data_IF_864821091655
#
_entry.id   IF_864821091655
#
_cell.length_a   1.000
_cell.length_b   1.000
_cell.length_c   1.000
_cell.angle_alpha   90.00
_cell.angle_beta   90.00
_cell.angle_gamma   90.00
#
_symmetry.space_group_name_H-M   'P 1'
#
loop_
_entity.id
_entity.type
_entity.pdbx_description
1 polymer ?
#
# COMPACT_ATOMS: atom_id res chain seq x y z
N UNK A 1 1.53 6.98 -17.29
CA UNK A 1 0.58 5.95 -16.93
C UNK A 1 -0.70 6.34 -17.99
N UNK A 2 -0.63 6.87 -18.91
CA UNK A 2 -1.82 6.60 -20.08
C UNK A 2 -1.80 5.65 -20.60
N UNK A 3 -0.55 4.99 -20.49
CA UNK A 3 -0.54 3.76 -22.04
C UNK A 3 -1.54 2.71 -21.40
N UNK A 4 -1.40 1.62 -19.93
CA UNK A 4 -2.18 0.81 -19.55
C UNK A 4 -3.45 1.10 -19.70
N UNK A 5 -4.33 2.30 -19.25
CA UNK A 5 -5.66 2.57 -19.63
C UNK A 5 -5.94 2.54 -21.23
N UNK A 6 -5.17 3.27 -21.82
CA UNK A 6 -5.44 3.05 -23.29
C UNK A 6 -5.62 1.39 -23.35
N UNK A 7 -4.76 0.71 -23.48
CA UNK A 7 -4.40 -0.77 -23.82
C UNK A 7 -5.37 -1.52 -23.67
N UNK A 8 -5.14 -1.59 -22.16
CA UNK A 8 -6.17 -2.63 -21.03
C UNK A 8 -7.64 -2.15 -21.15
N UNK A 9 -8.37 -0.83 -21.04
CA UNK A 9 -9.34 -0.56 -21.07
C UNK A 9 -10.08 0.49 -22.50
N UNK A 10 -9.02 0.53 -23.75
CA UNK A 10 -9.56 1.18 -24.64
C UNK A 10 -9.79 2.75 -24.59
N UNK A 11 -9.21 2.87 -23.84
CA UNK A 11 -9.27 4.88 -23.23
C UNK A 11 -9.02 5.56 -24.61
N UNK A 12 -9.98 6.67 -25.06
CA UNK A 12 -9.13 7.65 -25.20
C UNK A 12 -8.10 8.51 -25.00
N UNK A 13 -6.96 8.80 -25.29
CA UNK A 13 -5.58 9.07 -25.20
C UNK A 13 -6.34 10.45 -24.42
N UNK A 14 -7.08 11.37 -24.66
CA UNK A 14 -7.25 12.87 -24.17
C UNK A 14 -7.88 11.96 -22.61
N UNK A 15 -8.78 11.17 -22.42
CA UNK A 15 -10.02 10.40 -21.16
C UNK A 15 -8.44 9.93 -20.39
N UNK A 16 -7.41 9.33 -20.48
CA UNK A 16 -6.29 8.03 -20.16
C UNK A 16 -5.64 9.59 -19.62
N UNK A 17 -5.35 10.70 -19.97
CA UNK A 17 -4.62 11.45 -19.54
C UNK A 17 -5.51 12.61 -18.27
N UNK A 18 -6.68 12.85 -18.50
CA UNK A 18 -7.39 13.61 -17.74
C UNK A 18 -7.86 12.80 -16.10
N UNK A 19 -7.95 11.25 -16.68
CA UNK A 19 -8.01 10.06 -15.31
C UNK A 19 -6.41 10.11 -14.61
N UNK A 20 -5.37 9.99 -15.74
CA UNK A 20 -4.41 10.47 -14.93
C UNK A 20 -3.61 11.51 -14.09
N UNK A 21 -4.02 12.33 -14.28
CA UNK A 21 -4.23 14.13 -13.28
C UNK A 21 -4.83 14.13 -12.50
N UNK A 22 -6.06 13.54 -12.63
CA UNK A 22 -6.85 13.14 -11.20
C UNK A 22 -6.54 12.37 -9.98
N UNK A 23 -5.87 10.95 -10.29
CA UNK A 23 -5.29 9.87 -9.98
C UNK A 23 -3.97 10.80 -9.22
N UNK A 24 -2.83 11.22 -10.00
CA UNK A 24 -1.68 12.14 -9.05
C UNK A 24 -2.64 12.98 -8.38
N UNK A 25 -3.23 13.79 -8.59
CA UNK A 25 -3.91 15.02 -7.47
C UNK A 25 -4.41 13.94 -6.55
N UNK A 26 -5.09 13.49 -6.20
CA UNK A 26 -6.18 12.36 -5.13
C UNK A 26 -4.68 11.76 -4.46
N UNK A 27 -3.81 11.70 -5.12
CA UNK A 27 -2.35 11.35 -3.98
C UNK A 27 -1.43 12.22 -4.09
N UNK A 28 -2.12 13.61 -4.27
CA UNK A 28 -0.80 14.72 -3.60
C UNK A 28 0.19 15.11 -4.40
N UNK A 29 -0.14 14.43 -5.82
CA UNK A 29 1.39 14.56 -6.73
C UNK A 29 0.22 15.59 -7.97
N UNK A 30 -0.41 16.25 -7.84
CA UNK A 30 -1.28 17.08 -8.89
C UNK A 30 0.10 17.87 -10.21
N UNK A 31 0.96 18.64 -8.93
CA UNK A 31 2.25 19.58 -9.36
C UNK A 31 3.38 18.70 -10.24
N UNK A 32 3.50 17.15 -10.25
CA UNK A 32 4.36 16.15 -10.41
C UNK A 32 4.04 15.27 -11.88
N UNK A 33 2.76 16.29 -12.54
CA UNK A 33 2.22 15.45 -13.60
C UNK A 33 2.91 15.35 -14.93
N UNK A 34 4.49 16.26 -15.39
CA UNK A 34 4.80 16.28 -15.92
C UNK A 34 6.61 16.38 -15.86
N UNK A 35 6.90 16.00 -14.65
CA UNK A 35 8.18 15.51 -14.26
C UNK A 35 8.53 13.99 -13.66
N UNK A 36 9.63 14.16 -14.50
CA UNK A 36 9.95 12.53 -14.68
C UNK A 36 10.47 11.54 -13.74
N UNK A 37 10.22 10.52 -13.78
CA UNK A 37 10.35 9.38 -12.56
C UNK A 37 11.17 9.99 -11.45
N UNK A 38 13.11 9.91 -12.30
CA UNK A 38 14.22 10.06 -11.65
C UNK A 38 14.23 11.50 -10.92
N UNK A 39 13.47 12.18 -11.01
CA UNK A 39 13.53 13.42 -10.76
C UNK A 39 12.35 13.60 -9.01
N UNK A 40 11.91 12.62 -8.83
CA UNK A 40 10.95 12.35 -7.84
C UNK A 40 11.58 11.75 -6.69
N UNK A 41 10.92 11.93 -5.62
CA UNK A 41 11.36 11.45 -4.34
C UNK A 41 10.87 9.63 -3.97
N UNK A 42 11.74 9.23 -3.28
CA UNK A 42 10.86 7.59 -3.29
C UNK A 42 10.08 7.11 -2.71
N UNK A 43 9.32 8.42 -1.87
CA UNK A 43 7.64 8.04 -1.52
C UNK A 43 6.55 9.01 -2.58
N UNK A 44 7.26 9.37 -3.52
CA UNK A 44 6.39 10.53 -4.75
C UNK A 44 7.04 9.21 -5.80
N UNK A 45 7.80 8.40 -6.10
CA UNK A 45 7.72 7.23 -7.02
C UNK A 45 6.56 6.04 -6.38
N UNK A 46 7.04 5.89 -5.22
CA UNK A 46 5.49 5.05 -4.78
C UNK A 46 4.38 5.52 -5.25
N UNK A 47 4.19 6.68 -4.86
CA UNK A 47 2.63 7.22 -5.09
C UNK A 47 1.97 7.22 -6.02
N UNK A 48 2.87 7.40 -7.46
CA UNK A 48 2.86 7.22 -8.80
C UNK A 48 2.64 5.75 -9.04
N UNK A 49 3.38 4.99 -8.80
CA UNK A 49 3.28 3.24 -9.10
C UNK A 49 1.74 3.02 -8.87
N UNK A 50 1.63 3.50 -7.16
CA UNK A 50 -0.02 3.35 -6.82
C UNK A 50 -1.07 3.75 -7.85
N UNK A 51 -0.28 5.32 -8.24
CA UNK A 51 -1.55 5.83 -9.26
C UNK A 51 -1.70 5.36 -11.07
N UNK A 52 -0.57 4.61 -11.19
CA UNK A 52 -0.24 3.78 -12.03
C UNK A 52 -1.24 2.38 -12.34
N UNK A 53 -1.36 1.62 -10.93
CA UNK A 53 -2.03 0.47 -10.93
C UNK A 53 -3.45 1.05 -10.87
N UNK A 54 -4.14 1.73 -10.11
CA UNK A 54 -5.74 2.42 -10.06
C UNK A 54 -5.98 2.81 -11.42
N UNK A 55 -4.54 3.25 -12.62
CA UNK A 55 -5.27 3.80 -13.47
C UNK A 55 -5.94 3.04 -14.26
N UNK A 56 -5.63 1.62 -14.50
CA UNK A 56 -6.08 0.61 -14.92
C UNK A 56 -7.72 -0.05 -14.44
N UNK A 57 -8.50 0.86 -13.26
CA UNK A 57 -9.75 0.23 -12.76
C UNK A 57 -9.40 -1.04 -12.19
N UNK A 58 -8.78 -1.45 -11.10
CA UNK A 58 -8.50 -2.54 -10.80
C UNK A 58 -9.92 -3.18 -9.72
N UNK A 59 -10.01 -4.06 -9.64
CA UNK A 59 -11.11 -4.33 -8.40
C UNK A 59 -10.45 -5.41 -7.26
N UNK A 60 -8.95 -5.60 -7.59
CA UNK A 60 -8.26 -5.93 -6.08
C UNK A 60 -6.91 -5.23 -6.56
N UNK A 61 -6.08 -4.31 -5.39
CA UNK A 61 -4.52 -3.88 -5.12
C UNK A 61 -3.95 -5.24 -4.29
N UNK A 62 -2.93 -5.52 -5.19
CA UNK A 62 -1.95 -6.16 -5.00
C UNK A 62 -0.71 -5.26 -4.11
N UNK A 63 -0.34 -5.59 -3.22
CA UNK A 63 1.19 -4.52 -2.43
C UNK A 63 1.67 -5.00 -1.55
N UNK A 64 3.03 -5.49 -2.23
CA UNK A 64 3.75 -6.02 -1.89
C UNK A 64 5.11 -5.39 -1.34
N UNK A 65 5.05 -5.19 0.14
CA UNK A 65 6.62 -4.44 0.84
C UNK A 65 6.56 -2.70 0.32
N UNK A 66 5.95 -2.17 -0.23
CA UNK A 66 5.51 -0.94 -0.97
C UNK A 66 6.62 0.11 -0.33
N UNK A 67 6.89 -0.30 1.39
CA UNK A 67 7.47 0.77 1.95
C UNK A 67 8.99 0.36 2.87
N UNK A 68 9.39 -0.77 2.26
CA UNK A 68 10.76 -1.11 3.21
C UNK A 68 11.95 -0.66 1.90
N UNK A 69 11.51 -0.29 1.06
CA UNK A 69 12.80 0.59 0.46
C UNK A 69 12.90 2.27 0.53
N UNK A 70 12.37 2.92 1.47
CA UNK A 70 12.00 4.18 1.83
C UNK A 70 12.80 4.58 3.18
N UNK A 71 13.09 5.89 3.36
CA UNK A 71 13.34 6.63 4.25
C UNK A 71 12.35 6.29 4.95
N UNK A 72 12.34 6.58 6.55
CA UNK A 72 10.98 5.96 7.44
C UNK A 72 10.37 7.67 7.42
N UNK A 73 10.99 8.63 7.37
CA UNK A 73 10.34 10.20 6.80
C UNK A 73 9.07 10.23 5.81
N UNK A 74 9.34 9.11 4.57
CA UNK A 74 8.77 8.89 3.70
C UNK A 74 7.59 7.88 3.40
N UNK A 75 7.84 6.75 4.08
CA UNK A 75 7.24 6.04 4.61
C UNK A 75 5.67 6.55 4.97
N UNK A 76 5.27 7.52 6.00
CA UNK A 76 4.04 7.90 6.37
C UNK A 76 3.44 8.35 4.95
N UNK A 77 4.23 9.16 4.35
CA UNK A 77 2.97 10.09 2.92
C UNK A 77 2.54 8.71 2.58
N UNK A 78 3.19 7.52 1.97
CA UNK A 78 2.82 6.31 1.67
C UNK A 78 1.41 5.64 1.98
N UNK A 79 2.06 5.53 3.45
CA UNK A 79 0.95 4.78 4.46
C UNK A 79 -0.41 5.51 4.57
N UNK A 80 -0.45 7.29 4.50
CA UNK A 80 -1.46 7.66 4.18
C UNK A 80 -2.63 7.68 3.13
N UNK A 81 -1.87 7.81 1.95
CA UNK A 81 -2.30 7.44 0.61
C UNK A 81 -2.67 6.12 0.95
N UNK A 82 -2.28 5.34 1.24
CA UNK A 82 -3.22 4.07 1.38
C UNK A 82 -4.56 3.68 2.46
N UNK A 83 -4.22 4.69 3.19
CA UNK A 83 -5.03 4.79 4.52
C UNK A 83 -6.98 5.23 3.66
N UNK A 84 -6.31 6.69 2.53
CA UNK A 84 -7.55 7.48 1.92
C UNK A 84 -7.84 5.98 0.71
N UNK A 85 -6.86 4.84 0.25
CA UNK A 85 -7.78 4.15 -0.74
C UNK A 85 -8.60 3.42 -0.02
N UNK A 86 -8.20 2.83 1.60
CA UNK A 86 -8.79 1.81 1.98
C UNK A 86 -10.35 2.46 2.14
N UNK A 87 -10.63 3.84 2.64
CA UNK A 87 -11.32 4.66 3.42
C UNK A 87 -12.47 4.64 2.12
N UNK A 88 -12.22 4.64 1.16
CA UNK A 88 -12.59 4.76 -0.59
C UNK A 88 -13.68 3.97 -0.90
N UNK A 89 -12.97 2.36 -0.21
CA UNK A 89 -13.95 0.83 -0.29
C UNK A 89 -12.69 0.37 -1.41
N UNK A 90 -11.42 0.90 -2.08
CA UNK A 90 -10.97 0.18 -2.23
C UNK A 90 -9.97 -1.47 -1.92
N UNK A 91 -10.30 -2.32 -2.38
CA UNK A 91 -9.77 -3.84 -2.05
C UNK A 91 -7.99 -4.16 -2.09
N UNK A 92 -7.62 -4.43 -1.24
CA UNK A 92 -6.40 -4.32 -1.24
C UNK A 92 -5.75 -5.62 -0.54
N UNK A 93 -5.09 -6.33 -0.95
CA UNK A 93 -4.13 -7.63 -0.24
C UNK A 93 -2.59 -6.86 0.00
N UNK A 94 -2.14 -6.93 1.03
CA UNK A 94 -0.91 -6.09 1.17
C UNK A 94 -0.67 -6.55 2.28
N UNK A 95 1.23 -7.14 1.99
CA UNK A 95 2.22 -7.91 2.64
C UNK A 95 3.12 -6.78 2.99
N UNK A 96 3.09 -6.41 4.10
CA UNK A 96 3.78 -5.53 5.51
C UNK A 96 4.72 -5.46 6.23
N UNK A 97 5.46 -5.17 6.93
CA UNK A 97 6.00 -5.06 7.99
C UNK A 97 5.44 -3.62 9.08
N UNK A 98 4.97 -3.08 8.29
CA UNK A 98 4.10 -1.67 9.35
C UNK A 98 2.84 -2.21 10.06
N UNK A 99 3.27 -2.64 11.14
CA UNK A 99 2.41 -3.36 11.97
C UNK A 99 0.98 -2.38 12.48
N UNK A 100 1.80 -1.30 12.82
CA UNK A 100 0.78 -0.40 13.38
C UNK A 100 -0.35 0.12 12.09
N UNK A 101 -0.04 0.47 10.68
CA UNK A 101 -0.55 0.72 9.80
C UNK A 101 -1.67 -0.76 9.99
N UNK A 102 -1.24 -1.50 9.53
CA UNK A 102 -1.95 -2.84 9.50
C UNK A 102 -2.88 -3.34 10.47
N UNK A 103 -3.27 -2.93 11.90
CA UNK A 103 -3.65 -2.68 13.12
C UNK A 103 -4.61 -1.97 12.53
N UNK A 104 -4.69 -0.60 12.13
CA UNK A 104 -5.46 0.05 11.95
C UNK A 104 -6.20 -0.02 10.67
N UNK A 105 -5.96 -0.31 9.92
CA UNK A 105 -6.70 -0.29 8.39
C UNK A 105 -7.16 -1.45 7.83
N UNK A 106 -6.47 -2.82 7.84
CA UNK A 106 -6.91 -4.21 7.68
C UNK A 106 -8.32 -4.52 8.25
N UNK A 107 -8.94 -5.41 7.67
CA UNK A 107 -10.15 -5.87 7.87
C UNK A 107 -9.91 -7.07 8.22
N UNK A 108 -8.76 -7.94 7.39
CA UNK A 108 -8.51 -9.48 8.51
C UNK A 108 -6.94 -9.36 8.18
N UNK A 109 -6.57 -9.81 9.11
CA UNK A 109 -4.48 -9.98 9.19
C UNK A 109 -4.63 -11.66 9.13
N UNK A 110 -3.69 -12.35 8.16
CA UNK A 110 -2.83 -13.28 7.83
C UNK A 110 -1.22 -13.74 8.17
N UNK A 111 -1.02 -14.27 9.30
CA UNK A 111 0.13 -14.55 9.30
C UNK A 111 1.09 -15.31 8.82
N UNK A 112 1.56 -15.26 7.95
CA UNK A 112 2.23 -16.18 6.89
C UNK A 112 3.57 -17.04 7.39
N UNK A 113 4.02 -18.02 7.21
CA UNK A 113 5.25 -18.49 7.50
C UNK A 113 6.00 -19.93 6.94
N UNK A 114 6.72 -20.05 6.43
CA UNK A 114 6.99 -20.86 5.50
C UNK A 114 6.48 -21.15 4.06
N UNK A 115 5.40 -20.49 3.74
CA UNK A 115 4.83 -20.13 2.48
C UNK A 115 3.48 -20.57 3.03
N UNK A 116 2.82 -20.72 4.45
CA UNK A 116 1.60 -21.19 4.41
C UNK A 116 1.21 -20.17 5.61
N UNK A 117 -0.49 -20.01 5.32
CA UNK A 117 -0.89 -19.08 6.52
C UNK A 117 -0.91 -19.94 7.73
N UNK A 118 -0.69 -19.36 8.87
CA UNK A 118 -0.21 -20.14 9.91
C UNK A 118 -1.70 -19.46 10.86
N UNK A 119 -1.76 -18.30 10.78
CA UNK A 119 -2.73 -17.77 11.55
C UNK A 119 -3.41 -16.55 10.82
N UNK A 120 -5.17 -16.20 11.10
CA UNK A 120 -5.72 -15.51 10.08
C UNK A 120 -6.89 -14.83 11.47
N UNK A 121 -7.24 -13.62 11.00
CA UNK A 121 -7.95 -12.88 12.18
C UNK A 121 -8.71 -11.42 12.11
N UNK A 122 -9.18 -11.09 12.50
CA UNK A 122 -8.97 -9.80 12.77
C UNK A 122 -8.12 -8.83 13.50
N UNK A 123 -7.48 -7.59 13.26
CA UNK A 123 -6.77 -6.81 13.54
C UNK A 123 -6.42 -7.35 15.26
N UNK A 124 -7.57 -6.85 15.91
CA UNK A 124 -7.76 -7.09 17.32
C UNK A 124 -7.36 -8.47 17.59
N UNK A 125 -7.72 -9.10 17.07
CA UNK A 125 -7.24 -10.87 17.64
C UNK A 125 -5.87 -11.06 17.10
N UNK A 126 -5.17 -10.72 16.34
CA UNK A 126 -3.68 -11.01 15.48
C UNK A 126 -3.04 -10.39 16.44
N UNK A 127 -3.09 -9.31 16.66
CA UNK A 127 -2.02 -8.35 17.44
C UNK A 127 -2.44 -8.19 19.38
N UNK A 128 -3.70 -8.93 19.28
CA UNK A 128 -3.97 -8.66 20.94
C UNK A 128 -3.39 -10.25 21.33
N UNK A 129 -4.50 -10.89 21.06
CA UNK A 129 -4.59 -12.39 21.25
C UNK A 129 -4.31 -13.37 20.68
N UNK A 130 -3.24 -13.67 19.92
CA UNK A 130 -2.80 -14.87 18.76
C UNK A 130 -2.88 -15.97 19.30
N UNK A 131 -3.35 -17.05 19.04
CA UNK A 131 -3.57 -18.32 19.45
C UNK A 131 -2.42 -19.22 18.92
N UNK A 132 -1.80 -18.81 17.77
CA UNK A 132 -0.33 -19.59 17.36
C UNK A 132 0.63 -19.08 17.99
N UNK A 133 1.77 -20.22 18.60
CA UNK A 133 2.69 -19.86 19.24
C UNK A 133 4.02 -19.19 18.17
N UNK A 134 3.91 -19.47 16.89
CA UNK A 134 4.55 -18.48 16.12
C UNK A 134 4.69 -16.96 15.85
N UNK A 135 3.09 -16.42 15.64
CA UNK A 135 2.52 -15.24 15.75
C UNK A 135 2.81 -14.79 17.07
N UNK A 136 2.89 -15.28 18.29
CA UNK A 136 2.90 -14.88 19.14
C UNK A 136 4.53 -14.39 19.69
N UNK A 137 5.62 -15.49 19.31
CA UNK A 137 7.03 -15.26 18.46
C UNK A 137 7.36 -13.82 17.99
N UNK A 138 6.63 -14.22 16.80
CA UNK A 138 6.85 -12.66 16.14
C UNK A 138 6.49 -11.68 16.20
N UNK A 139 5.46 -11.21 17.00
CA UNK A 139 5.07 -10.04 17.28
C UNK A 139 5.71 -9.92 18.56
N UNK A 140 6.18 -10.53 19.13
CA UNK A 140 6.85 -10.48 20.48
C UNK A 140 8.61 -9.34 19.62
N UNK A 141 9.25 -10.12 19.22
CA UNK A 141 10.27 -9.75 18.29
C UNK A 141 9.72 -8.30 17.72
N UNK A 142 9.28 -7.87 16.82
CA UNK A 142 8.69 -6.85 16.21
C UNK A 142 8.17 -5.69 17.51
N UNK A 143 7.67 -6.11 18.30
CA UNK A 143 7.58 -5.19 19.79
C UNK A 143 8.77 -4.38 20.03
N UNK A 144 9.61 -5.50 20.38
CA UNK A 144 11.29 -5.48 21.11
C UNK A 144 12.13 -4.31 20.08
N UNK A 145 12.19 -4.76 18.87
CA UNK A 145 12.69 -3.97 18.23
C UNK A 145 12.03 -2.67 17.68
N UNK A 146 10.81 -2.57 17.72
CA UNK A 146 10.31 -1.39 17.67
C UNK A 146 10.42 -0.15 18.80
N UNK A 147 11.17 -0.95 20.07
CA UNK A 147 11.31 -0.23 21.49
C UNK A 147 12.74 0.22 21.71
N UNK A 148 14.06 -0.22 20.58
CA UNK A 148 14.89 0.11 20.33
C UNK A 148 15.72 1.37 19.34
N UNK A 149 14.66 1.80 19.08
CA UNK A 149 14.52 2.81 18.20
C UNK A 149 13.75 4.41 18.49
#
# INVERSE_FOLDING_TARGET
MTLAPRIALGQEPSSAAVRGRALLASLGLADKAGTYPDKLSGGQQQRVAIARALATEPKVLLLDEITSALDPVLVGEVLEALRALAKSGMTMLIATHEMSFAREVADRVCFLDAGKIVEEGTPKRIFGAPRDSRTREFLRRVRSAGRAA
#
